data_IF_798162447431
#
_entry.id   IF_798162447431
#
_cell.length_a   1.000
_cell.length_b   1.000
_cell.length_c   1.000
_cell.angle_alpha   90.00
_cell.angle_beta   90.00
_cell.angle_gamma   90.00
#
_symmetry.space_group_name_H-M   'P 1'
#
loop_
_entity.id
_entity.type
_entity.pdbx_description
1 polymer ?
#
# COMPACT_ATOMS: atom_id res chain seq x y z
N UNK A 1 12.10 30.16 -20.60
CA UNK A 1 12.42 29.46 -19.98
C UNK A 1 13.82 28.27 -20.59
N UNK A 2 14.87 28.13 -20.23
CA UNK A 2 15.53 27.60 -20.32
C UNK A 2 14.93 25.86 -20.49
N UNK A 3 15.57 24.96 -21.58
CA UNK A 3 15.26 23.55 -22.00
C UNK A 3 15.24 23.16 -20.25
N UNK A 4 16.69 23.13 -19.49
CA UNK A 4 16.70 22.60 -18.32
C UNK A 4 15.07 22.49 -17.02
N UNK A 5 14.99 23.68 -17.34
CA UNK A 5 13.66 24.71 -16.13
C UNK A 5 12.31 23.92 -16.68
N UNK A 6 12.00 23.71 -18.15
CA UNK A 6 11.24 22.72 -18.65
C UNK A 6 11.18 21.41 -18.15
N UNK A 7 12.35 20.70 -18.36
CA UNK A 7 12.53 19.20 -17.60
C UNK A 7 12.17 19.10 -16.47
N UNK A 8 12.51 20.69 -15.48
CA UNK A 8 12.37 19.99 -13.86
C UNK A 8 10.72 20.27 -13.92
N UNK A 9 10.34 21.68 -14.56
CA UNK A 9 9.02 21.43 -14.48
C UNK A 9 8.11 20.06 -14.87
N UNK A 10 8.23 19.93 -15.60
CA UNK A 10 7.67 18.50 -16.52
C UNK A 10 7.73 17.41 -15.37
N UNK A 11 8.74 16.99 -14.91
CA UNK A 11 9.22 15.91 -13.73
C UNK A 11 8.35 16.26 -12.62
N UNK A 12 8.49 17.49 -12.27
CA UNK A 12 7.72 18.13 -10.80
C UNK A 12 6.16 17.73 -10.87
N UNK A 13 5.60 18.01 -12.21
CA UNK A 13 4.21 17.60 -12.22
C UNK A 13 3.58 16.34 -12.89
N UNK A 14 4.56 15.48 -13.35
CA UNK A 14 4.70 13.97 -13.00
C UNK A 14 4.33 13.54 -11.56
N UNK A 15 5.35 13.70 -11.08
CA UNK A 15 5.16 13.31 -9.68
C UNK A 15 4.17 13.49 -8.72
N UNK A 16 3.77 14.98 -8.66
CA UNK A 16 2.30 16.00 -8.04
C UNK A 16 1.25 14.76 -8.56
N UNK A 17 0.99 14.96 -10.06
CA UNK A 17 0.08 14.12 -10.06
C UNK A 17 -0.26 12.12 -9.74
N UNK A 18 1.04 11.97 -9.97
CA UNK A 18 1.38 10.52 -9.25
C UNK A 18 1.03 10.43 -7.74
N UNK A 19 1.52 11.37 -7.02
CA UNK A 19 1.24 11.48 -5.62
C UNK A 19 -0.22 11.91 -4.96
N UNK A 20 -1.19 12.76 -5.95
CA UNK A 20 -2.45 12.95 -6.07
C UNK A 20 -3.37 11.58 -6.41
N UNK A 21 -3.04 11.17 -7.21
CA UNK A 21 -3.37 10.39 -7.32
C UNK A 21 -3.38 9.03 -6.28
N UNK A 22 -2.70 8.79 -5.64
CA UNK A 22 -2.04 7.95 -4.61
C UNK A 22 -2.78 8.23 -3.50
N UNK A 23 -2.91 9.55 -3.24
CA UNK A 23 -3.38 10.19 -1.69
C UNK A 23 -4.84 10.31 -2.15
N UNK A 24 -5.62 10.63 -3.11
CA UNK A 24 -7.05 10.57 -3.19
C UNK A 24 -7.47 9.12 -3.59
N UNK A 25 -6.43 7.82 -3.24
CA UNK A 25 -7.04 6.64 -3.09
C UNK A 25 -7.94 6.72 -1.92
N UNK A 26 -9.22 5.89 -2.23
CA UNK A 26 -10.39 5.65 -0.96
C UNK A 26 -10.61 4.58 -0.32
N UNK A 27 -10.13 4.21 0.92
CA UNK A 27 -10.41 3.14 1.50
C UNK A 27 -11.66 2.06 1.10
N UNK A 28 -12.06 1.48 0.05
CA UNK A 28 -13.00 0.96 -0.44
C UNK A 28 -13.16 -0.44 1.28
N UNK A 29 -14.70 -0.24 1.30
CA UNK A 29 -14.98 -1.41 2.38
C UNK A 29 -14.59 -2.73 1.86
N UNK A 30 -14.22 -3.47 0.77
CA UNK A 30 -13.66 -4.30 0.69
C UNK A 30 -11.98 -4.62 0.96
N UNK A 31 -11.13 -3.60 0.69
CA UNK A 31 -9.45 -3.06 1.29
C UNK A 31 -9.91 -3.47 2.70
N UNK A 32 -11.28 -2.66 3.37
CA UNK A 32 -11.24 -2.74 4.85
C UNK A 32 -11.43 -3.91 5.48
N UNK A 33 -11.94 -4.75 4.90
CA UNK A 33 -12.41 -6.09 5.10
C UNK A 33 -11.13 -6.74 5.34
N UNK A 34 -10.08 -7.00 3.60
CA UNK A 34 -8.82 -7.36 3.98
C UNK A 34 -7.77 -6.76 5.28
N UNK A 35 -7.81 -5.76 5.50
CA UNK A 35 -7.23 -4.96 6.33
C UNK A 35 -7.99 -5.89 7.83
N UNK A 36 -8.64 -6.30 8.31
CA UNK A 36 -9.01 -6.75 9.42
C UNK A 36 -9.02 -7.93 9.10
N UNK A 37 -9.17 -8.98 8.08
CA UNK A 37 -8.30 -10.18 8.13
C UNK A 37 -7.43 -10.42 8.26
N UNK A 38 -6.43 -9.49 8.04
CA UNK A 38 -4.76 -9.33 8.06
C UNK A 38 -4.69 -9.65 9.47
N UNK A 39 -5.24 -8.81 10.13
CA UNK A 39 -4.88 -8.05 11.60
C UNK A 39 -5.42 -9.40 12.55
N UNK A 40 -6.44 -10.22 11.89
CA UNK A 40 -7.14 -11.09 12.35
C UNK A 40 -6.31 -12.19 12.58
N UNK A 41 -5.83 -13.09 11.49
CA UNK A 41 -4.65 -13.60 11.28
C UNK A 41 -3.49 -14.11 12.12
N UNK A 42 -2.98 -12.19 12.16
CA UNK A 42 -1.69 -11.69 13.05
C UNK A 42 -1.86 -12.44 14.70
N UNK A 43 -3.42 -11.73 14.74
CA UNK A 43 -3.86 -11.74 16.18
C UNK A 43 -3.38 -13.84 16.94
N UNK A 44 -4.23 -14.05 15.48
CA UNK A 44 -4.50 -15.91 16.13
C UNK A 44 -2.84 -16.62 16.11
N UNK A 45 -2.10 -16.00 14.95
CA UNK A 45 -0.85 -16.58 15.05
C UNK A 45 0.26 -16.44 16.25
N UNK A 46 -0.05 -15.01 16.72
CA UNK A 46 0.13 -14.49 17.53
C UNK A 46 0.05 -15.56 19.02
N UNK A 47 -1.14 -15.22 19.45
CA UNK A 47 -1.98 -15.77 20.17
C UNK A 47 -1.51 -17.32 20.35
N UNK A 48 -1.16 -18.44 19.50
CA UNK A 48 -0.61 -19.96 18.91
C UNK A 48 0.83 -19.90 19.31
N UNK A 49 1.69 -18.70 19.21
CA UNK A 49 3.07 -18.88 19.48
C UNK A 49 3.68 -18.66 18.31
N UNK A 50 2.88 -18.62 17.34
CA UNK A 50 3.80 -18.80 15.91
C UNK A 50 4.57 -17.22 15.58
N UNK A 51 5.37 -17.39 14.51
CA UNK A 51 6.25 -16.96 14.04
C UNK A 51 5.15 -15.67 13.05
N UNK A 52 4.84 -14.18 13.16
CA UNK A 52 4.23 -13.62 12.24
C UNK A 52 5.07 -12.56 11.16
N UNK A 53 5.53 -12.45 10.04
CA UNK A 53 4.70 -12.97 9.09
C UNK A 53 4.94 -14.51 8.83
N UNK A 54 4.04 -15.15 8.08
CA UNK A 54 4.48 -16.51 7.94
C UNK A 54 5.53 -16.68 6.99
N UNK A 55 6.45 -17.92 6.73
CA UNK A 55 7.51 -17.51 5.52
C UNK A 55 7.07 -17.66 4.26
N UNK A 56 6.28 -18.78 4.01
CA UNK A 56 5.45 -18.06 2.83
C UNK A 56 4.47 -16.92 3.00
N UNK A 57 4.98 -16.18 1.76
CA UNK A 57 4.41 -14.22 2.29
C UNK A 57 2.72 -14.90 0.98
N UNK A 58 2.48 -15.83 0.61
CA UNK A 58 1.13 -15.77 -0.20
C UNK A 58 0.29 -16.00 0.65
N UNK A 59 0.36 -16.57 2.11
CA UNK A 59 -0.27 -16.89 3.42
C UNK A 59 -1.06 -15.97 3.83
N UNK A 60 -0.14 -14.16 3.24
CA UNK A 60 -0.95 -13.18 3.75
C UNK A 60 -1.86 -12.37 2.83
N UNK A 61 -1.63 -13.04 1.87
CA UNK A 61 -2.52 -12.48 0.48
C UNK A 61 -4.29 -12.56 0.68
N UNK A 62 -4.83 -11.96 1.31
CA UNK A 62 -6.59 -12.57 0.86
C UNK A 62 -6.58 -12.26 -0.53
N UNK A 63 -7.03 -13.43 -1.53
CA UNK A 63 -7.29 -13.08 -2.90
C UNK A 63 -8.31 -12.50 -3.03
#
# INVERSE_FOLDING_TARGET
MTKNQTKVREYLAEIGRRGGRASRRELTKSHARQMVAIREMKRAAIKAGMRWPPRDQRLVKLS
#
